data_IF_825136397798
#
_entry.id   IF_825136397798
#
_cell.length_a   1.000
_cell.length_b   1.000
_cell.length_c   1.000
_cell.angle_alpha   90.00
_cell.angle_beta   90.00
_cell.angle_gamma   90.00
#
_symmetry.space_group_name_H-M   'P 1'
#
loop_
_entity.id
_entity.type
_entity.pdbx_description
1 polymer ?
#
# COMPACT_ATOMS: atom_id res chain seq x y z
N UNK A 1 63.86 -59.45 24.41
CA UNK A 1 63.75 -58.02 25.61
C UNK A 1 62.80 -57.01 24.76
N UNK A 2 61.43 -57.19 24.70
CA UNK A 2 60.27 -56.96 25.29
C UNK A 2 60.17 -55.59 26.18
N UNK A 3 58.90 -55.22 25.70
CA UNK A 3 58.05 -54.07 26.15
C UNK A 3 58.56 -52.92 26.36
N UNK A 4 57.83 -51.58 26.31
CA UNK A 4 56.40 -51.61 25.59
C UNK A 4 56.12 -50.16 25.40
N UNK A 5 55.17 -49.88 24.58
CA UNK A 5 54.78 -48.69 23.88
C UNK A 5 53.42 -48.26 25.10
N UNK A 6 54.05 -47.14 25.78
CA UNK A 6 53.21 -46.54 27.13
C UNK A 6 52.61 -45.59 26.40
N UNK A 7 51.40 -45.79 25.75
CA UNK A 7 50.65 -44.53 25.59
C UNK A 7 49.97 -44.08 26.05
N UNK A 8 50.15 -42.59 26.54
CA UNK A 8 49.55 -41.45 27.28
C UNK A 8 48.66 -40.95 26.34
N UNK A 9 47.29 -40.91 27.64
CA UNK A 9 46.38 -40.61 27.23
C UNK A 9 46.12 -39.05 27.59
N UNK A 10 46.15 -38.57 26.35
CA UNK A 10 45.86 -37.18 26.20
C UNK A 10 44.48 -36.73 26.20
N UNK A 11 43.28 -36.60 27.40
CA UNK A 11 42.27 -36.11 27.42
C UNK A 11 42.13 -34.86 26.43
N UNK A 12 41.55 -34.82 26.05
CA UNK A 12 41.09 -33.27 24.91
C UNK A 12 40.30 -32.50 25.76
N UNK A 13 40.15 -30.84 26.04
CA UNK A 13 39.46 -30.09 26.47
C UNK A 13 38.12 -30.50 25.81
N UNK A 14 37.00 -30.47 26.83
CA UNK A 14 35.79 -30.48 26.21
C UNK A 14 35.30 -29.13 25.77
N UNK A 15 35.65 -28.98 24.31
CA UNK A 15 34.97 -27.69 24.09
C UNK A 15 33.91 -27.66 24.05
N UNK A 16 32.71 -26.97 25.02
CA UNK A 16 31.49 -26.88 24.81
C UNK A 16 31.20 -25.28 23.81
N UNK A 17 30.29 -26.29 22.73
CA UNK A 17 30.13 -25.66 22.00
C UNK A 17 28.45 -25.18 22.32
N UNK A 18 28.38 -23.50 22.65
CA UNK A 18 27.40 -23.04 22.95
C UNK A 18 26.63 -22.66 21.83
N UNK A 19 25.94 -23.99 20.95
CA UNK A 19 25.08 -23.46 19.63
C UNK A 19 24.03 -22.27 20.13
N UNK A 20 24.56 -21.04 19.51
CA UNK A 20 23.01 -20.27 19.96
C UNK A 20 22.42 -20.44 19.24
N UNK A 21 21.14 -21.32 19.10
CA UNK A 21 20.00 -21.03 17.95
C UNK A 21 19.56 -20.12 17.80
N UNK A 22 19.86 -18.65 16.99
CA UNK A 22 19.44 -18.07 16.21
C UNK A 22 18.16 -19.07 15.37
N UNK A 23 16.62 -18.58 15.88
CA UNK A 23 15.83 -18.76 15.15
C UNK A 23 15.59 -17.86 13.94
N UNK A 24 15.09 -18.52 12.89
CA UNK A 24 14.93 -17.25 11.84
C UNK A 24 13.58 -16.87 12.03
N UNK A 25 13.44 -15.67 12.37
CA UNK A 25 11.92 -14.91 12.18
C UNK A 25 11.54 -14.95 10.97
N UNK A 26 10.63 -15.80 10.28
CA UNK A 26 10.23 -16.10 9.02
C UNK A 26 9.63 -13.86 8.84
N UNK A 27 9.35 -13.66 7.64
CA UNK A 27 9.02 -12.69 7.27
C UNK A 27 7.82 -12.21 8.10
N UNK A 28 8.07 -10.98 8.48
CA UNK A 28 6.38 -10.41 9.47
C UNK A 28 5.48 -10.40 8.62
N UNK A 29 4.28 -10.99 8.77
CA UNK A 29 3.29 -11.02 8.39
C UNK A 29 2.82 -9.57 7.78
N UNK A 30 2.34 -9.37 6.69
CA UNK A 30 1.60 -8.20 6.02
C UNK A 30 0.70 -7.77 7.07
N UNK A 31 0.15 -6.69 7.54
CA UNK A 31 -1.02 -6.36 8.44
C UNK A 31 -2.06 -6.58 7.29
N UNK A 32 -2.82 -7.06 8.12
CA UNK A 32 -4.49 -8.00 7.43
C UNK A 32 -5.07 -6.36 6.99
N UNK A 33 -5.71 -6.34 5.46
CA UNK A 33 -6.74 -5.24 5.13
C UNK A 33 -7.77 -5.11 6.04
N UNK A 34 -7.89 -3.54 6.22
CA UNK A 34 -8.52 -3.17 7.47
C UNK A 34 -10.19 -2.95 6.30
N UNK A 35 -10.16 -3.52 5.43
CA UNK A 35 -11.33 -3.09 4.65
C UNK A 35 -12.53 -4.62 5.37
N UNK A 36 -13.38 -4.05 5.57
CA UNK A 36 -14.48 -4.96 6.38
C UNK A 36 -15.67 -5.13 4.64
N UNK A 37 -15.46 -6.74 4.16
CA UNK A 37 -15.82 -6.77 2.96
C UNK A 37 -17.74 -7.09 3.03
N UNK A 38 -18.11 -6.81 4.29
CA UNK A 38 -19.84 -6.90 4.67
C UNK A 38 -20.59 -6.10 4.56
N UNK A 39 -20.27 -4.40 5.07
CA UNK A 39 -20.70 -3.79 4.43
C UNK A 39 -21.53 -3.30 3.15
N UNK A 40 -22.92 -3.62 3.77
CA UNK A 40 -23.69 -3.35 2.22
C UNK A 40 -23.68 -1.99 2.27
N UNK A 41 -23.85 -2.13 -0.01
CA UNK A 41 -23.79 -0.10 0.11
C UNK A 41 -24.61 0.63 -0.21
N UNK A 42 -24.69 1.71 0.84
CA UNK A 42 -25.72 2.39 0.99
C UNK A 42 -25.65 2.94 -0.86
N UNK A 43 -27.19 3.06 -1.12
CA UNK A 43 -27.44 3.15 -2.13
C UNK A 43 -27.18 4.75 -2.68
N UNK A 44 -26.25 5.29 -3.65
CA UNK A 44 -25.93 6.44 -3.87
C UNK A 44 -27.53 6.31 -4.30
N UNK A 45 -27.76 8.12 -3.91
CA UNK A 45 -28.72 8.75 -4.84
C UNK A 45 -28.37 8.53 -6.34
N UNK A 46 -29.54 8.61 -7.50
CA UNK A 46 -29.21 8.09 -8.71
C UNK A 46 -28.26 8.68 -9.38
N UNK A 47 -26.71 8.79 -9.55
CA UNK A 47 -26.02 9.10 -10.36
C UNK A 47 -26.23 8.02 -11.99
N UNK A 48 -26.74 9.17 -12.35
CA UNK A 48 -26.81 8.90 -13.75
C UNK A 48 -25.85 7.87 -14.34
N UNK A 49 -25.60 6.61 -14.73
CA UNK A 49 -24.43 5.70 -14.43
C UNK A 49 -22.96 6.03 -15.33
N UNK A 50 -22.54 6.84 -14.44
CA UNK A 50 -20.59 7.08 -14.82
C UNK A 50 -20.36 5.35 -14.91
N UNK A 51 -20.46 4.82 -16.29
CA UNK A 51 -19.87 3.83 -16.63
C UNK A 51 -18.54 4.47 -16.35
N UNK A 52 -17.88 3.51 -15.36
CA UNK A 52 -16.28 3.28 -15.45
C UNK A 52 -15.36 3.60 -16.83
N UNK A 53 -14.50 4.88 -16.82
CA UNK A 53 -14.22 5.18 -18.13
C UNK A 53 -13.60 4.30 -18.65
N UNK A 54 -14.78 3.70 -19.90
CA UNK A 54 -14.00 2.71 -20.60
C UNK A 54 -12.34 3.16 -21.35
N UNK A 55 -11.82 1.79 -21.06
CA UNK A 55 -10.10 3.01 -21.83
C UNK A 55 -10.59 3.15 -23.03
N UNK A 56 -10.35 4.10 -23.77
CA UNK A 56 -10.59 4.92 -24.91
C UNK A 56 -10.58 3.50 -25.80
N UNK A 57 -9.49 2.53 -25.85
CA UNK A 57 -9.11 1.35 -26.79
C UNK A 57 -9.11 0.63 -25.82
N UNK A 58 -9.66 -1.34 -25.53
CA UNK A 58 -9.23 -2.29 -25.06
C UNK A 58 -7.99 -2.10 -24.91
N UNK A 59 -6.59 -3.27 -24.14
CA UNK A 59 -5.72 -2.84 -24.03
C UNK A 59 -4.94 -3.64 -25.06
N UNK A 60 -5.18 -4.34 -25.57
CA UNK A 60 -4.30 -5.11 -26.96
C UNK A 60 -4.57 -4.27 -28.57
N UNK A 61 -5.74 -3.57 -28.17
CA UNK A 61 -6.06 -2.12 -28.94
C UNK A 61 -4.69 -0.68 -29.21
N UNK A 62 -5.05 -0.34 -27.66
CA UNK A 62 -4.47 0.60 -27.56
C UNK A 62 -3.11 0.38 -28.17
N UNK A 63 -2.50 -0.94 -27.82
CA UNK A 63 -0.90 -1.65 -28.33
C UNK A 63 -1.19 -0.79 -29.74
N UNK A 64 -1.65 -1.73 -30.31
CA UNK A 64 -2.00 -1.57 -32.43
C UNK A 64 -1.98 0.10 -32.87
N UNK A 65 -2.58 0.73 -31.54
CA UNK A 65 -3.20 2.25 -32.26
C UNK A 65 -1.90 3.06 -32.27
N UNK A 66 -0.75 2.51 -31.15
CA UNK A 66 0.69 3.16 -31.34
C UNK A 66 0.27 4.11 -29.77
N UNK A 67 -0.20 4.22 -29.12
CA UNK A 67 -0.63 4.71 -27.59
C UNK A 67 0.43 4.39 -26.91
N UNK A 68 1.06 3.10 -27.01
CA UNK A 68 2.65 3.35 -26.46
C UNK A 68 3.56 2.76 -28.18
N UNK A 69 4.59 3.62 -27.82
CA UNK A 69 5.65 3.15 -29.26
C UNK A 69 6.66 2.14 -29.24
N UNK A 70 6.05 1.03 -28.86
CA UNK A 70 6.38 -0.48 -28.83
C UNK A 70 7.08 -0.62 -30.14
N UNK A 71 6.51 -0.69 -31.09
CA UNK A 71 6.73 -1.51 -32.31
C UNK A 71 8.15 -0.11 -32.74
N UNK A 72 7.69 1.03 -32.91
CA UNK A 72 8.92 2.54 -33.38
C UNK A 72 10.04 1.98 -32.67
N UNK A 73 10.36 1.66 -31.64
CA UNK A 73 11.38 1.39 -30.65
C UNK A 73 11.65 -0.04 -30.84
N UNK A 74 10.75 -0.79 -31.55
CA UNK A 74 11.28 -2.38 -32.11
C UNK A 74 11.01 -3.26 -31.05
N UNK A 75 10.56 -2.67 -29.31
CA UNK A 75 9.95 -3.84 -28.87
C UNK A 75 9.42 -5.09 -28.77
N UNK A 76 8.19 -5.34 -29.76
CA UNK A 76 8.12 -6.57 -30.50
C UNK A 76 8.64 -7.51 -31.09
N UNK A 77 9.71 -6.74 -31.79
CA UNK A 77 10.73 -7.78 -32.79
C UNK A 77 11.68 -8.17 -31.45
N UNK A 78 12.06 -7.43 -30.61
CA UNK A 78 13.30 -7.90 -29.51
C UNK A 78 12.76 -9.06 -28.90
N UNK A 79 11.68 -8.42 -28.39
CA UNK A 79 10.76 -10.07 -27.03
C UNK A 79 10.65 -11.44 -28.41
N UNK A 80 10.26 -11.25 -29.04
CA UNK A 80 10.08 -12.17 -29.79
C UNK A 80 10.85 -12.94 -30.04
N UNK A 81 12.72 -12.49 -30.10
CA UNK A 81 13.47 -12.98 -30.24
C UNK A 81 14.35 -13.26 -28.85
N UNK A 82 13.68 -12.43 -27.44
CA UNK A 82 14.48 -12.97 -26.61
C UNK A 82 13.15 -12.80 -25.47
N UNK A 83 12.20 -14.47 -25.35
CA UNK A 83 11.15 -14.25 -24.68
C UNK A 83 11.10 -14.70 -23.53
N UNK A 84 12.54 -14.59 -22.66
CA UNK A 84 12.74 -14.38 -21.16
C UNK A 84 13.00 -12.85 -20.65
N UNK A 85 13.50 -12.17 -21.76
CA UNK A 85 13.82 -10.22 -21.72
C UNK A 85 12.52 -9.54 -21.66
N UNK A 86 11.82 -9.81 -20.76
CA UNK A 86 10.64 -8.94 -20.36
C UNK A 86 10.87 -8.20 -18.94
N UNK A 87 11.61 -8.20 -18.51
CA UNK A 87 12.18 -7.14 -17.18
C UNK A 87 12.03 -7.83 -16.04
N UNK A 88 11.91 -9.24 -15.90
CA UNK A 88 11.96 -9.66 -14.56
C UNK A 88 13.56 -9.83 -14.19
N UNK A 89 13.52 -9.83 -12.52
CA UNK A 89 14.30 -9.61 -11.69
C UNK A 89 14.99 -7.98 -12.04
N UNK A 90 14.38 -6.99 -12.30
CA UNK A 90 14.54 -5.88 -12.36
C UNK A 90 13.73 -4.74 -11.82
N UNK A 91 14.18 -3.91 -11.00
CA UNK A 91 13.30 -3.00 -9.80
C UNK A 91 13.33 -1.61 -11.07
N UNK A 92 12.08 -1.09 -11.17
CA UNK A 92 12.11 -0.03 -11.82
C UNK A 92 11.68 1.35 -11.00
N UNK A 93 12.33 2.26 -10.61
CA UNK A 93 11.70 3.37 -10.09
C UNK A 93 11.09 4.53 -10.33
N UNK A 94 10.04 4.67 -10.49
CA UNK A 94 8.73 5.72 -10.92
C UNK A 94 9.01 7.29 -9.84
N UNK A 95 9.67 8.73 -10.58
CA UNK A 95 9.30 9.60 -9.57
C UNK A 95 8.54 10.15 -10.12
N UNK A 96 7.34 10.59 -9.84
CA UNK A 96 5.75 11.06 -11.15
C UNK A 96 5.05 11.32 -9.82
N UNK A 97 4.09 11.86 -10.28
CA UNK A 97 2.81 12.60 -9.45
C UNK A 97 1.45 11.16 -8.66
N UNK A 98 1.94 10.00 -8.75
CA UNK A 98 1.62 9.02 -8.39
C UNK A 98 1.02 7.87 -9.63
N UNK A 99 0.56 6.46 -9.16
CA UNK A 99 0.19 5.58 -10.03
C UNK A 99 -1.31 5.35 -9.46
N UNK A 100 -1.89 4.49 -10.30
CA UNK A 100 -3.50 3.78 -9.70
C UNK A 100 -3.02 2.08 -8.96
N UNK A 101 -2.45 2.19 -8.52
CA UNK A 101 -2.20 0.43 -7.99
C UNK A 101 -3.36 -0.81 -8.57
N UNK A 102 -4.58 -0.62 -8.55
CA UNK A 102 -5.62 -1.17 -8.92
C UNK A 102 -5.79 -1.61 -9.85
N UNK A 103 -4.96 -1.00 -11.20
CA UNK A 103 -5.04 -1.68 -12.48
C UNK A 103 -4.45 -2.57 -12.62
N UNK A 104 -5.20 -3.62 -13.44
CA UNK A 104 -5.18 -4.73 -13.30
C UNK A 104 -3.44 -5.01 -14.09
N UNK A 105 -2.79 -4.65 -15.16
CA UNK A 105 -1.83 -4.69 -15.38
C UNK A 105 -0.14 -3.83 -14.67
N UNK A 106 -0.94 -3.85 -13.20
CA UNK A 106 0.09 -3.33 -12.19
C UNK A 106 0.00 -4.59 -11.28
N UNK A 107 -0.88 -5.49 -11.22
CA UNK A 107 -0.99 -6.04 -10.23
C UNK A 107 -0.27 -7.56 -10.68
N UNK A 108 0.56 -7.97 -11.08
CA UNK A 108 1.35 -9.15 -11.46
C UNK A 108 2.22 -9.17 -12.71
N UNK A 109 3.61 -9.60 -11.96
CA UNK A 109 4.63 -9.56 -12.72
C UNK A 109 4.22 -10.99 -14.00
N UNK A 110 5.09 -11.05 -15.07
CA UNK A 110 5.08 -12.06 -15.77
C UNK A 110 5.54 -13.74 -15.33
N UNK A 111 6.35 -13.76 -14.05
CA UNK A 111 6.34 -14.72 -13.21
C UNK A 111 5.75 -15.09 -12.38
N UNK A 112 4.74 -13.99 -12.09
CA UNK A 112 3.37 -14.08 -11.20
C UNK A 112 3.95 -13.54 -9.51
N UNK A 113 4.57 -12.95 -9.57
CA UNK A 113 5.22 -11.94 -8.40
C UNK A 113 4.10 -10.89 -8.20
N UNK A 114 3.99 -10.42 -7.18
CA UNK A 114 3.59 -9.09 -7.39
C UNK A 114 4.35 -7.74 -8.06
N UNK A 115 3.42 -7.04 -8.95
CA UNK A 115 4.33 -6.19 -9.47
C UNK A 115 5.05 -4.60 -9.01
N UNK A 116 4.00 -4.23 -8.07
CA UNK A 116 4.22 -2.91 -6.95
C UNK A 116 4.72 -3.77 -6.06
N UNK A 117 5.83 -3.41 -5.69
CA UNK A 117 6.74 -3.43 -4.21
C UNK A 117 6.71 -2.47 -3.18
N UNK A 118 6.89 -1.57 -3.38
CA UNK A 118 6.23 0.00 -3.08
C UNK A 118 5.75 1.51 -3.94
N UNK A 119 5.00 2.11 -2.51
CA UNK A 119 4.29 3.18 -3.51
C UNK A 119 4.16 4.34 -1.95
N UNK A 120 5.18 4.90 -2.83
CA UNK A 120 4.74 6.53 -1.75
C UNK A 120 4.77 8.01 -1.97
N UNK A 121 3.76 8.75 -1.13
CA UNK A 121 3.57 9.47 -1.39
C UNK A 121 5.18 10.61 -1.14
N UNK A 122 5.73 11.29 -1.65
CA UNK A 122 7.04 12.53 -0.79
C UNK A 122 6.42 13.61 -0.38
N UNK A 123 5.37 13.97 -1.34
CA UNK A 123 5.20 15.77 -1.18
C UNK A 123 4.16 15.85 0.55
N UNK A 124 3.41 14.56 0.91
CA UNK A 124 3.06 15.41 2.35
C UNK A 124 2.05 15.76 2.19
N UNK A 125 1.14 15.67 0.85
CA UNK A 125 0.18 16.11 0.68
C UNK A 125 -0.87 15.20 0.86
N UNK A 126 -2.22 15.42 1.60
CA UNK A 126 -3.44 15.31 2.32
C UNK A 126 -2.55 14.51 3.70
N UNK A 127 -1.01 14.67 4.19
CA UNK A 127 -1.09 14.73 5.56
C UNK A 127 -2.09 15.12 6.62
N UNK A 128 -2.59 14.27 7.75
CA UNK A 128 -3.81 14.74 8.54
C UNK A 128 -2.67 14.68 10.21
N UNK A 129 -2.50 15.72 10.57
CA UNK A 129 -1.69 15.64 11.86
C UNK A 129 -2.99 15.15 13.08
N UNK A 130 -2.90 13.92 13.37
CA UNK A 130 -3.48 13.20 14.52
C UNK A 130 -3.23 13.45 15.72
N UNK A 131 -4.16 13.75 16.66
CA UNK A 131 -3.95 13.53 18.36
C UNK A 131 -4.48 12.72 18.80
N UNK A 132 -4.29 12.18 19.44
CA UNK A 132 -5.12 11.38 20.64
C UNK A 132 -6.28 11.91 20.98
N UNK A 133 -7.37 11.55 21.12
CA UNK A 133 -8.48 12.29 22.02
C UNK A 133 -9.19 11.05 23.10
N UNK A 134 -10.61 11.61 23.53
CA UNK A 134 -11.39 11.36 24.34
C UNK A 134 -12.81 11.45 23.87
N UNK A 135 -13.84 10.37 24.07
CA UNK A 135 -15.01 10.82 23.84
C UNK A 135 -16.09 11.52 24.94
N UNK A 136 -16.50 12.41 25.65
CA UNK A 136 -17.35 13.81 25.92
C UNK A 136 -18.81 13.55 25.69
N UNK A 137 -19.54 12.83 25.92
CA UNK A 137 -21.05 13.22 25.91
C UNK A 137 -21.28 12.59 24.58
N UNK A 138 -20.90 11.73 23.98
CA UNK A 138 -20.99 10.95 22.67
C UNK A 138 -20.79 11.81 22.12
N UNK A 139 -19.53 12.56 21.88
CA UNK A 139 -18.95 13.26 21.01
C UNK A 139 -17.36 13.80 20.87
N UNK A 140 -15.98 13.58 19.97
CA UNK A 140 -14.82 14.09 19.97
C UNK A 140 -14.96 15.32 19.03
N UNK A 141 -13.72 16.38 20.29
CA UNK A 141 -13.82 17.71 19.73
C UNK A 141 -12.19 17.98 19.29
N UNK A 142 -12.17 18.39 17.96
CA UNK A 142 -10.83 18.61 17.37
C UNK A 142 -10.86 19.97 16.37
N UNK A 143 -10.03 20.53 16.74
CA UNK A 143 -10.32 22.26 16.49
C UNK A 143 -11.39 23.11 16.95
N UNK A 144 -11.90 23.27 16.08
CA UNK A 144 -13.38 23.74 16.01
C UNK A 144 -14.38 22.99 15.74
N UNK A 145 -14.56 21.91 15.54
CA UNK A 145 -14.83 20.93 14.59
C UNK A 145 -15.77 20.18 16.27
N UNK A 146 -16.87 19.68 15.90
CA UNK A 146 -17.12 18.34 17.24
C UNK A 146 -18.20 17.07 16.18
N UNK A 147 -17.60 16.25 16.36
CA UNK A 147 -17.80 14.69 15.50
C UNK A 147 -18.62 13.97 16.93
N UNK A 148 -20.20 14.88 16.39
CA UNK A 148 -21.14 14.13 17.49
C UNK A 148 -21.35 12.48 16.92
N UNK A 149 -22.22 11.55 17.65
CA UNK A 149 -22.34 10.36 17.43
C UNK A 149 -21.17 9.15 17.79
N UNK A 150 -20.50 9.50 18.62
CA UNK A 150 -19.43 9.11 18.65
C UNK A 150 -19.14 7.75 19.54
N UNK A 151 -20.41 7.50 20.39
CA UNK A 151 -20.86 6.27 20.79
C UNK A 151 -21.16 4.73 19.29
N UNK A 152 -20.99 5.48 18.60
CA UNK A 152 -21.89 4.16 17.32
C UNK A 152 -20.05 3.80 17.18
N UNK A 153 -19.00 4.59 17.02
CA UNK A 153 -18.17 4.24 16.86
C UNK A 153 -17.07 3.65 18.23
N UNK A 154 -17.40 4.20 19.06
CA UNK A 154 -16.44 3.47 20.27
C UNK A 154 -17.49 2.26 20.97
N UNK A 155 -18.47 2.25 20.22
CA UNK A 155 -19.45 0.73 20.53
C UNK A 155 -18.82 -0.28 19.37
N UNK A 156 -18.14 0.13 18.28
CA UNK A 156 -17.79 -0.51 17.02
C UNK A 156 -16.11 -0.90 17.20
N UNK A 157 -15.53 -0.25 18.08
CA UNK A 157 -13.96 -0.30 18.12
C UNK A 157 -13.71 -0.04 19.31
N UNK A 158 -12.16 -0.25 19.64
CA UNK A 158 -11.87 0.00 21.12
C UNK A 158 -10.47 0.88 20.45
N UNK A 159 -10.75 1.89 21.70
CA UNK A 159 -9.42 3.01 21.59
C UNK A 159 -8.12 2.65 21.79
N UNK A 160 -6.77 3.25 21.80
CA UNK A 160 -7.07 4.78 22.07
C UNK A 160 -7.50 5.13 20.72
N UNK A 161 -8.21 6.31 20.45
CA UNK A 161 -8.88 6.84 19.47
C UNK A 161 -7.79 8.66 19.02
N UNK A 162 -7.69 8.55 17.77
CA UNK A 162 -6.66 10.01 17.12
C UNK A 162 -8.19 10.58 16.15
N UNK A 163 -7.78 11.72 16.54
CA UNK A 163 -8.35 12.66 15.42
C UNK A 163 -7.75 13.13 14.80
N UNK A 164 -8.00 14.12 13.94
CA UNK A 164 -7.44 15.53 13.06
C UNK A 164 -8.39 16.12 12.09
N UNK A 165 -7.98 17.27 11.30
CA UNK A 165 -8.52 17.83 10.30
C UNK A 165 -7.99 17.81 8.77
N UNK A 166 -9.15 17.45 8.03
CA UNK A 166 -8.30 17.68 6.92
C UNK A 166 -9.36 18.91 6.02
N UNK A 167 -8.02 19.00 5.28
CA UNK A 167 -8.42 21.01 4.41
C UNK A 167 -8.77 20.52 3.29
N UNK A 168 -9.29 20.90 2.05
CA UNK A 168 -9.45 20.94 1.04
C UNK A 168 -8.41 21.30 0.09
N UNK A 169 -8.66 23.18 0.63
CA UNK A 169 -7.33 23.78 0.14
C UNK A 169 -6.03 23.15 -0.13
N UNK A 170 -5.83 22.11 1.02
CA UNK A 170 -4.08 21.60 0.56
C UNK A 170 -4.04 20.67 0.07
N UNK A 171 -4.62 20.20 -0.85
CA UNK A 171 -5.23 19.24 -2.27
C UNK A 171 -5.04 20.42 -3.43
N UNK A 172 -4.39 21.58 -3.55
CA UNK A 172 -5.22 22.57 -4.41
C UNK A 172 -6.22 23.42 -5.30
N UNK A 173 -6.52 23.61 -6.33
CA UNK A 173 -7.77 24.16 -6.98
C UNK A 173 -8.90 22.85 -6.97
N UNK A 174 -10.17 23.81 -7.01
CA UNK A 174 -11.07 22.74 -7.89
C UNK A 174 -10.76 22.45 -9.23
N UNK A 175 -11.47 21.56 -10.00
CA UNK A 175 -12.33 20.39 -8.94
C UNK A 175 -11.37 19.34 -8.32
N UNK A 176 -9.97 19.43 -8.60
CA UNK A 176 -8.60 18.48 -7.91
C UNK A 176 -9.20 18.21 -6.69
N UNK A 177 -9.33 19.64 -5.94
CA UNK A 177 -9.13 19.85 -4.43
C UNK A 177 -10.54 19.88 -3.82
N UNK A 178 -11.52 19.73 -4.57
CA UNK A 178 -13.02 19.78 -4.06
C UNK A 178 -13.73 18.29 -3.67
N UNK A 179 -13.60 17.84 -2.61
CA UNK A 179 -13.44 16.52 -2.43
C UNK A 179 -14.70 15.92 -1.71
N UNK A 180 -15.76 16.92 -1.73
CA UNK A 180 -17.34 17.02 -1.56
C UNK A 180 -17.91 17.21 -2.55
N UNK A 181 -17.29 17.72 -3.83
CA UNK A 181 -17.81 18.13 -5.22
C UNK A 181 -18.95 19.45 -4.76
N UNK A 182 -19.11 20.48 -4.23
CA UNK A 182 -19.82 21.48 -3.91
C UNK A 182 -19.39 22.61 -4.66
N UNK A 183 -18.10 22.64 -5.29
CA UNK A 183 -17.84 23.49 -5.82
C UNK A 183 -16.56 24.80 -5.15
N UNK A 184 -16.36 24.85 -4.01
CA UNK A 184 -15.21 25.38 -3.81
C UNK A 184 -14.23 24.58 -2.96
N UNK A 185 -13.23 24.88 -1.89
CA UNK A 185 -12.47 24.15 -1.40
C UNK A 185 -11.80 24.71 -0.42
N UNK A 186 -12.46 25.33 0.44
CA UNK A 186 -12.48 25.87 1.90
C UNK A 186 -12.99 25.28 2.91
N UNK A 187 -13.27 24.40 2.53
CA UNK A 187 -13.70 23.16 3.36
C UNK A 187 -12.64 22.22 4.39
N UNK A 188 -13.23 21.95 5.57
CA UNK A 188 -12.53 20.88 6.72
C UNK A 188 -13.26 20.16 6.82
N UNK A 189 -12.85 18.67 7.34
CA UNK A 189 -13.48 17.88 7.48
C UNK A 189 -12.50 16.99 8.73
N UNK A 190 -13.20 16.79 9.68
CA UNK A 190 -12.87 15.85 10.99
C UNK A 190 -12.65 14.31 10.36
N UNK A 191 -11.45 14.13 11.20
CA UNK A 191 -11.45 12.48 10.59
C UNK A 191 -11.37 11.73 11.82
N UNK A 192 -11.72 10.76 12.42
CA UNK A 192 -11.60 10.24 13.72
C UNK A 192 -11.15 8.47 12.76
N UNK A 193 -9.51 7.94 13.64
CA UNK A 193 -9.56 6.56 13.77
C UNK A 193 -9.19 5.79 14.69
#
# INVERSE_FOLDING_TARGET
MTAARRFGRIVPPLMLLAAACATPQGPAAAPAPTYDATSEPRALADRTAVLPPEPALPPRLAMYAGLMPIRSIGVDVFRASHSTFDGRGTLIAILDSGIDAALPGLEWTSTGDRKLVDLRDFSGEGRIALQRVEAHDGAVRIEDLELAGFEIVAGRSTGPFYAGVFREIVLGSAPSGDLNGDGDVDDAFGIVV
#
